data_IF_606323075855
#
_entry.id   IF_606323075855
#
_cell.length_a   1.000
_cell.length_b   1.000
_cell.length_c   1.000
_cell.angle_alpha   90.00
_cell.angle_beta   90.00
_cell.angle_gamma   90.00
#
_symmetry.space_group_name_H-M   'P 1'
#
loop_
_entity.id
_entity.type
_entity.pdbx_description
1 polymer ?
#
# COMPACT_ATOMS: atom_id res chain seq x y z
N UNK A 1 -32.73 104.03 -34.99
CA UNK A 1 -31.58 103.01 -35.36
C UNK A 1 -30.17 103.46 -34.30
N UNK A 2 -30.11 102.63 -33.17
CA UNK A 2 -29.29 101.66 -32.42
C UNK A 2 -29.25 100.92 -31.64
N UNK A 3 -28.61 100.00 -31.99
CA UNK A 3 -27.68 99.05 -31.53
C UNK A 3 -28.17 97.86 -30.40
N UNK A 4 -27.32 97.07 -30.73
CA UNK A 4 -27.89 95.51 -30.04
C UNK A 4 -27.15 95.27 -28.63
N UNK A 5 -26.51 94.35 -27.68
CA UNK A 5 -26.64 92.86 -28.55
C UNK A 5 -26.92 91.95 -27.57
N UNK A 6 -26.98 91.07 -28.22
CA UNK A 6 -27.46 89.08 -27.84
C UNK A 6 -25.78 88.77 -27.58
N UNK A 7 -26.08 88.19 -26.77
CA UNK A 7 -24.96 87.50 -25.57
C UNK A 7 -24.70 86.01 -26.52
N UNK A 8 -23.50 85.53 -27.04
CA UNK A 8 -22.95 84.13 -27.15
C UNK A 8 -22.14 83.74 -26.12
N UNK A 9 -22.93 82.86 -25.35
CA UNK A 9 -21.99 81.66 -24.69
C UNK A 9 -21.43 80.85 -25.74
N UNK A 10 -20.16 80.64 -25.60
CA UNK A 10 -19.37 79.37 -26.11
C UNK A 10 -19.51 78.22 -24.89
N UNK A 11 -19.59 77.22 -24.91
CA UNK A 11 -19.55 76.02 -24.51
C UNK A 11 -18.15 75.21 -24.88
N UNK A 12 -17.47 75.34 -24.38
CA UNK A 12 -16.31 74.29 -24.79
C UNK A 12 -16.94 72.95 -23.87
N UNK A 13 -16.88 71.71 -25.03
CA UNK A 13 -16.74 70.53 -23.81
C UNK A 13 -15.05 69.90 -24.34
N UNK A 14 -14.57 69.70 -23.19
CA UNK A 14 -13.14 68.77 -23.17
C UNK A 14 -13.50 67.59 -22.83
N UNK A 15 -13.12 66.85 -23.77
CA UNK A 15 -13.04 65.07 -23.45
C UNK A 15 -11.73 65.12 -22.99
N UNK A 16 -12.06 64.71 -21.96
CA UNK A 16 -10.74 63.89 -21.46
C UNK A 16 -10.89 62.66 -21.54
N UNK A 17 -9.60 61.83 -22.46
CA UNK A 17 -9.47 60.47 -22.36
C UNK A 17 -8.79 59.88 -21.51
N UNK A 18 -9.61 59.20 -20.34
CA UNK A 18 -9.01 58.41 -19.82
C UNK A 18 -8.19 56.88 -19.95
N UNK A 19 -7.06 57.15 -20.13
CA UNK A 19 -6.02 55.69 -20.55
C UNK A 19 -6.24 54.63 -19.49
N UNK A 20 -7.36 53.56 -20.12
CA UNK A 20 -7.38 52.20 -19.18
C UNK A 20 -5.78 51.46 -19.13
N UNK A 21 -5.02 51.80 -18.63
CA UNK A 21 -3.76 50.53 -18.73
C UNK A 21 -4.06 49.51 -18.55
N UNK A 22 -4.05 48.63 -19.66
CA UNK A 22 -4.10 47.04 -19.76
C UNK A 22 -3.06 46.67 -18.66
N UNK A 23 -3.79 46.48 -17.57
CA UNK A 23 -3.59 44.94 -15.98
C UNK A 23 -3.20 43.74 -17.38
N UNK A 24 -1.58 43.73 -17.42
CA UNK A 24 -0.78 42.55 -17.86
C UNK A 24 -1.76 41.42 -17.63
N UNK A 25 -1.81 40.78 -18.11
CA UNK A 25 -2.72 39.49 -18.06
C UNK A 25 -2.08 38.53 -17.34
N UNK A 26 -2.30 38.33 -16.04
CA UNK A 26 -1.61 37.80 -15.05
C UNK A 26 -1.86 36.58 -15.71
N UNK A 27 -0.47 35.46 -15.73
CA UNK A 27 -0.23 34.60 -16.47
C UNK A 27 -0.58 33.40 -15.44
N UNK A 28 -1.83 32.40 -15.96
CA UNK A 28 -1.98 31.70 -15.10
C UNK A 28 -1.56 30.04 -14.92
N UNK A 29 0.14 30.54 -15.31
CA UNK A 29 1.28 29.45 -15.05
C UNK A 29 1.45 29.07 -13.64
N UNK A 30 1.19 30.43 -12.74
CA UNK A 30 1.13 29.97 -10.86
C UNK A 30 0.07 29.31 -10.73
N UNK A 31 -1.25 28.82 -11.09
CA UNK A 31 -2.39 27.98 -11.10
C UNK A 31 -2.09 26.51 -11.52
N UNK A 32 -0.72 26.48 -12.33
CA UNK A 32 -0.81 25.16 -12.97
C UNK A 32 0.71 24.40 -11.71
N UNK A 33 0.02 23.51 -10.67
CA UNK A 33 0.86 22.67 -9.90
C UNK A 33 2.00 22.15 -10.82
N UNK A 34 3.20 22.44 -10.52
CA UNK A 34 4.19 21.73 -11.64
C UNK A 34 4.20 19.95 -11.33
N UNK A 35 4.21 19.32 -12.44
CA UNK A 35 4.32 18.15 -12.83
C UNK A 35 5.75 17.19 -11.68
N UNK A 36 4.63 16.32 -11.23
CA UNK A 36 5.77 15.73 -10.58
C UNK A 36 6.63 14.53 -11.59
N UNK A 37 7.85 14.68 -11.24
CA UNK A 37 8.83 13.86 -12.27
C UNK A 37 8.47 12.63 -11.88
N UNK A 38 8.52 11.65 -13.09
CA UNK A 38 8.38 10.28 -13.15
C UNK A 38 9.80 9.87 -12.00
N UNK A 39 9.21 9.01 -10.84
CA UNK A 39 9.75 8.45 -10.34
C UNK A 39 9.66 6.72 -10.54
N UNK A 40 8.97 6.52 -11.22
CA UNK A 40 8.64 5.08 -11.48
C UNK A 40 9.94 3.95 -11.63
N UNK A 41 9.73 2.71 -10.72
CA UNK A 41 10.83 1.96 -10.24
C UNK A 41 9.71 0.65 -10.39
N UNK A 42 11.00 -0.37 -10.50
CA UNK A 42 10.38 -1.84 -10.16
C UNK A 42 11.52 -2.60 -9.42
N UNK A 43 11.18 -3.51 -8.07
CA UNK A 43 11.57 -3.83 -7.04
C UNK A 43 11.40 -5.53 -7.31
N UNK A 44 12.17 -6.08 -7.63
CA UNK A 44 12.09 -7.48 -8.47
C UNK A 44 12.80 -8.18 -7.08
N UNK A 45 13.35 -7.96 -6.17
CA UNK A 45 13.78 -8.32 -4.93
C UNK A 45 15.11 -9.78 -5.35
N UNK A 46 15.61 -9.31 -6.37
CA UNK A 46 16.86 -10.59 -6.85
C UNK A 46 17.63 -10.32 -5.30
N UNK A 47 17.70 -9.95 -4.55
CA UNK A 47 18.62 -9.93 -3.78
C UNK A 47 17.89 -8.86 -2.22
N UNK A 48 17.35 -9.55 -1.53
CA UNK A 48 16.30 -9.00 -0.34
C UNK A 48 17.37 -7.75 -0.09
N UNK A 49 18.57 -8.37 0.28
CA UNK A 49 19.31 -7.34 1.20
C UNK A 49 19.89 -6.16 0.50
N UNK A 50 19.98 -6.06 -1.13
CA UNK A 50 20.10 -4.70 -1.69
C UNK A 50 18.75 -4.20 -1.55
N UNK A 51 17.28 -4.09 -1.81
CA UNK A 51 16.20 -4.10 -1.71
C UNK A 51 16.75 -3.09 0.12
N UNK A 52 16.78 -3.66 0.94
CA UNK A 52 17.27 -2.51 2.36
C UNK A 52 17.75 -1.98 1.82
N UNK A 53 19.32 -1.82 1.43
CA UNK A 53 19.89 -0.91 0.85
C UNK A 53 19.17 0.41 0.51
N UNK A 54 18.23 -0.04 -0.96
CA UNK A 54 17.81 0.89 -1.66
C UNK A 54 16.69 1.55 -0.11
N UNK A 55 16.32 1.41 0.72
CA UNK A 55 15.43 2.02 1.90
C UNK A 55 14.10 1.18 2.02
N UNK A 56 14.06 0.05 1.77
CA UNK A 56 13.06 -0.81 1.93
C UNK A 56 13.21 -1.21 3.42
N UNK A 57 12.17 -1.15 4.42
CA UNK A 57 12.40 -1.08 6.06
C UNK A 57 11.38 -2.55 6.37
N UNK A 58 12.08 -3.90 6.88
CA UNK A 58 11.09 -4.65 7.47
C UNK A 58 11.03 -4.08 8.92
N UNK A 59 9.90 -4.35 9.51
CA UNK A 59 9.59 -4.33 10.82
C UNK A 59 8.72 -5.72 11.03
N UNK A 60 8.89 -6.47 12.14
CA UNK A 60 7.84 -7.16 13.06
C UNK A 60 7.42 -6.83 14.16
N UNK A 61 5.96 -6.33 13.90
CA UNK A 61 4.58 -5.61 14.59
C UNK A 61 4.38 -7.21 15.67
N UNK A 62 4.59 -8.19 15.06
CA UNK A 62 3.76 -8.92 15.43
C UNK A 62 3.50 -9.48 17.40
N UNK A 63 2.65 -9.73 18.05
CA UNK A 63 2.46 -10.07 19.37
C UNK A 63 1.74 -11.12 19.46
N UNK A 64 2.53 -11.52 20.54
CA UNK A 64 3.90 -11.58 20.90
C UNK A 64 5.17 -11.73 19.14
N UNK A 65 6.34 -11.20 19.65
CA UNK A 65 7.02 -11.17 18.63
C UNK A 65 7.89 -11.96 18.26
N UNK A 66 7.85 -12.61 17.16
CA UNK A 66 8.61 -13.88 16.55
C UNK A 66 9.52 -13.84 16.08
N UNK A 67 10.74 -14.65 15.00
CA UNK A 67 11.84 -14.53 15.36
C UNK A 67 12.24 -13.90 13.73
N UNK A 68 10.48 -14.35 13.14
CA UNK A 68 10.82 -14.02 11.44
C UNK A 68 10.59 -12.51 10.90
N UNK A 69 11.05 -12.48 10.15
CA UNK A 69 10.98 -10.75 9.37
C UNK A 69 10.77 -10.81 7.64
N UNK A 70 10.67 -10.07 6.83
CA UNK A 70 10.27 -9.90 5.76
C UNK A 70 11.88 -10.67 5.36
N UNK A 71 12.36 -11.49 4.22
CA UNK A 71 13.48 -12.18 4.33
C UNK A 71 13.31 -12.49 2.70
N UNK A 72 15.00 -12.87 2.64
CA UNK A 72 14.49 -13.79 1.21
C UNK A 72 14.42 -14.90 0.85
N UNK A 73 13.36 -15.23 -0.11
CA UNK A 73 12.64 -16.26 -0.61
C UNK A 73 13.33 -17.63 -1.04
N UNK A 74 13.14 -18.59 -0.91
CA UNK A 74 13.69 -19.72 -1.59
C UNK A 74 14.85 -20.51 -0.75
N UNK A 75 15.03 -20.68 0.71
CA UNK A 75 15.42 -21.22 1.91
C UNK A 75 15.39 -20.66 2.82
N UNK A 76 15.29 -21.50 4.13
CA UNK A 76 13.82 -21.90 4.48
C UNK A 76 13.31 -21.73 5.10
N UNK A 77 11.77 -21.49 4.82
CA UNK A 77 10.87 -21.50 3.93
C UNK A 77 10.35 -20.40 3.04
N UNK A 78 10.23 -20.44 1.65
CA UNK A 78 9.42 -21.37 0.94
C UNK A 78 10.05 -22.07 -0.35
N UNK A 79 8.86 -22.61 -0.74
CA UNK A 79 8.91 -24.00 -1.18
C UNK A 79 8.57 -23.90 -2.43
N UNK A 80 8.65 -22.38 -3.17
CA UNK A 80 8.22 -22.52 -4.85
C UNK A 80 8.73 -21.52 -5.23
N UNK A 81 8.96 -21.81 -6.58
CA UNK A 81 10.25 -20.61 -7.72
C UNK A 81 9.32 -19.14 -7.96
N UNK A 82 10.17 -18.53 -7.99
CA UNK A 82 9.89 -16.46 -8.14
C UNK A 82 8.88 -16.69 -9.32
N UNK A 83 7.81 -15.24 -9.57
CA UNK A 83 7.30 -14.94 -10.15
C UNK A 83 8.40 -14.42 -11.44
N UNK A 84 8.90 -13.46 -11.02
CA UNK A 84 10.07 -13.09 -11.73
C UNK A 84 11.87 -12.99 -11.29
N UNK A 85 12.68 -13.29 -11.87
CA UNK A 85 13.99 -13.09 -10.91
C UNK A 85 14.94 -12.76 -12.43
N UNK A 86 15.65 -11.24 -12.54
CA UNK A 86 17.02 -10.85 -12.98
C UNK A 86 18.86 -11.35 -12.46
N UNK A 87 18.37 -12.01 -11.76
CA UNK A 87 19.65 -11.98 -10.56
C UNK A 87 19.73 -14.01 -10.58
N UNK A 88 20.62 -13.84 -9.03
CA UNK A 88 21.05 -15.68 -8.99
C UNK A 88 20.04 -16.15 -8.07
N UNK A 89 19.65 -15.54 -7.58
CA UNK A 89 18.84 -15.87 -6.15
C UNK A 89 16.86 -16.33 -7.10
N UNK A 90 16.65 -16.68 -5.89
CA UNK A 90 15.15 -16.91 -6.11
C UNK A 90 14.17 -16.06 -5.99
N UNK A 91 14.63 -15.05 -5.84
CA UNK A 91 14.21 -13.63 -7.35
C UNK A 91 12.82 -13.05 -6.40
N UNK A 92 12.31 -13.35 -5.07
CA UNK A 92 11.04 -12.78 -3.88
C UNK A 92 11.66 -12.26 -2.84
N UNK A 93 10.15 -11.72 -1.94
CA UNK A 93 10.79 -11.84 -0.21
C UNK A 93 9.49 -12.42 0.07
N UNK A 94 9.37 -12.82 1.63
CA UNK A 94 8.76 -13.50 2.08
C UNK A 94 8.82 -13.36 3.61
N UNK A 95 7.50 -13.31 3.86
CA UNK A 95 7.41 -13.58 5.53
C UNK A 95 6.55 -14.73 5.81
N UNK A 96 6.41 -15.33 7.29
CA UNK A 96 5.91 -17.00 7.57
C UNK A 96 5.45 -16.64 9.06
N UNK A 97 4.32 -17.50 9.52
CA UNK A 97 4.03 -17.89 10.40
C UNK A 97 4.92 -17.35 11.66
N UNK A 98 5.96 -17.92 11.25
CA UNK A 98 7.00 -17.62 12.69
C UNK A 98 7.21 -15.89 12.77
N UNK A 99 6.83 -14.96 12.14
CA UNK A 99 6.54 -13.44 12.22
C UNK A 99 6.00 -13.52 14.03
N UNK A 100 5.04 -14.66 14.53
CA UNK A 100 4.69 -14.32 16.21
C UNK A 100 5.44 -15.75 16.66
N UNK A 101 5.45 -15.51 17.95
CA UNK A 101 6.10 -16.75 18.77
C UNK A 101 4.99 -17.16 19.54
N UNK A 102 3.67 -17.40 19.34
CA UNK A 102 2.31 -17.41 19.69
C UNK A 102 1.91 -18.77 19.02
N UNK A 103 1.23 -19.21 19.59
CA UNK A 103 0.59 -20.64 18.98
C UNK A 103 -0.93 -20.05 18.25
N UNK A 104 -1.56 -18.77 18.57
CA UNK A 104 -2.84 -18.63 18.26
C UNK A 104 -2.84 -16.91 18.40
N UNK A 105 -1.95 -15.95 18.08
CA UNK A 105 -1.80 -14.98 18.53
C UNK A 105 -1.67 -13.88 17.15
N UNK A 106 -1.38 -12.09 16.79
CA UNK A 106 -1.26 -11.24 16.09
C UNK A 106 -0.22 -11.54 15.30
N UNK A 107 -0.20 -12.16 14.06
CA UNK A 107 1.10 -11.17 13.21
C UNK A 107 0.57 -10.59 13.08
N UNK A 108 1.38 -9.47 12.57
CA UNK A 108 1.77 -7.98 11.98
C UNK A 108 2.93 -7.65 11.60
N UNK A 109 3.67 -8.39 10.53
CA UNK A 109 4.67 -7.98 9.61
C UNK A 109 4.88 -7.52 8.58
N UNK A 110 5.49 -6.43 8.51
CA UNK A 110 5.47 -4.83 7.54
C UNK A 110 7.01 -4.78 6.58
N UNK A 111 6.40 -4.78 5.48
CA UNK A 111 7.65 -4.81 4.82
C UNK A 111 7.27 -2.97 3.68
N UNK A 112 7.86 -2.04 4.25
CA UNK A 112 7.43 -0.53 3.97
C UNK A 112 8.18 -0.33 2.85
N UNK A 113 7.97 0.72 1.88
CA UNK A 113 8.91 1.00 0.43
C UNK A 113 9.51 2.22 0.84
N UNK A 114 10.54 2.58 0.43
CA UNK A 114 11.71 3.47 0.12
C UNK A 114 10.45 4.88 -0.06
N UNK A 115 10.82 6.47 0.45
CA UNK A 115 9.93 7.48 0.27
C UNK A 115 9.79 7.45 -0.96
N UNK A 116 8.45 7.74 -1.70
CA UNK A 116 8.23 7.86 -2.40
C UNK A 116 7.32 9.44 -2.63
N UNK A 117 7.51 10.13 -3.70
CA UNK A 117 6.49 11.55 -3.90
C UNK A 117 5.06 10.91 -4.37
N UNK A 118 4.43 10.77 -3.77
CA UNK A 118 2.84 10.44 -3.91
C UNK A 118 1.69 11.28 -4.70
N UNK A 119 0.99 11.15 -6.13
CA UNK A 119 0.21 11.58 -6.32
C UNK A 119 -1.35 10.78 -7.24
N UNK A 120 -2.48 11.57 -6.56
CA UNK A 120 -3.12 10.70 -7.21
C UNK A 120 -3.71 10.00 -8.49
N UNK A 121 -3.61 9.05 -8.99
CA UNK A 121 -3.72 8.22 -10.16
C UNK A 121 -1.98 7.22 -10.19
N UNK A 122 -0.95 7.31 -9.22
CA UNK A 122 -0.05 6.78 -9.73
C UNK A 122 -0.22 5.36 -8.95
N UNK A 123 0.36 4.44 -9.44
CA UNK A 123 -0.32 2.74 -9.05
C UNK A 123 1.47 2.05 -8.80
N UNK A 124 0.30 1.12 -7.44
CA UNK A 124 1.45 0.50 -6.88
C UNK A 124 1.05 -0.95 -7.56
N UNK A 125 1.86 -2.09 -8.08
CA UNK A 125 1.23 -3.21 -8.63
C UNK A 125 2.14 -4.12 -8.40
N UNK A 126 2.12 -5.54 -8.21
CA UNK A 126 2.85 -6.76 -6.64
C UNK A 126 2.07 -7.65 -7.76
N UNK A 127 3.11 -8.96 -7.38
CA UNK A 127 2.21 -10.48 -7.09
C UNK A 127 2.66 -10.71 -5.58
N UNK A 128 1.45 -11.60 -5.60
CA UNK A 128 2.17 -12.57 -4.02
C UNK A 128 1.16 -13.99 -4.30
N UNK A 129 1.77 -14.82 -3.88
CA UNK A 129 1.19 -15.98 -3.31
C UNK A 129 1.41 -16.40 -2.19
N UNK A 130 0.97 -17.90 -1.70
CA UNK A 130 1.31 -18.87 -0.20
C UNK A 130 1.85 -19.88 -0.43
N UNK A 131 2.37 -20.18 0.44
CA UNK A 131 2.96 -21.72 0.41
C UNK A 131 1.73 -22.42 0.90
N UNK A 132 1.81 -23.33 0.13
CA UNK A 132 0.73 -24.62 0.18
C UNK A 132 1.59 -26.00 0.87
N UNK A 133 1.14 -26.55 1.97
CA UNK A 133 1.09 -27.61 2.53
C UNK A 133 0.54 -28.42 2.70
N UNK A 134 1.09 -29.72 3.13
CA UNK A 134 0.32 -31.01 2.90
C UNK A 134 -0.93 -30.63 4.07
N UNK A 135 -2.32 -30.62 3.36
CA UNK A 135 -3.58 -30.99 3.88
C UNK A 135 -3.31 -31.95 5.13
N UNK A 136 -3.75 -31.52 6.43
CA UNK A 136 -4.12 -32.27 7.77
C UNK A 136 -5.52 -33.06 8.15
N UNK A 137 -6.21 -32.52 6.67
CA UNK A 137 -7.64 -32.74 7.42
C UNK A 137 -8.01 -33.30 5.86
N UNK A 138 -7.51 -33.05 4.58
CA UNK A 138 -7.75 -33.90 3.44
C UNK A 138 -6.68 -35.05 2.64
N UNK A 139 -6.55 -36.27 2.64
CA UNK A 139 -5.67 -36.82 2.29
C UNK A 139 -5.44 -36.07 0.47
N UNK A 140 -3.95 -36.62 -0.18
CA UNK A 140 -3.60 -35.96 -1.15
C UNK A 140 -3.90 -34.16 -1.65
N UNK A 141 -4.42 -33.50 -0.70
CA UNK A 141 -4.64 -32.48 -0.69
C UNK A 141 -3.29 -30.58 -0.65
N UNK A 142 -2.76 -30.13 -1.11
CA UNK A 142 -2.23 -29.18 -0.05
C UNK A 142 -2.84 -27.82 0.37
N UNK A 143 -2.38 -27.21 1.26
CA UNK A 143 -3.60 -26.13 1.67
C UNK A 143 -3.05 -25.37 2.19
N UNK A 144 -3.06 -23.67 2.34
CA UNK A 144 -2.83 -22.53 3.14
C UNK A 144 -3.15 -23.16 4.25
N UNK A 145 -3.08 -22.41 5.19
CA UNK A 145 -3.46 -22.04 6.57
C UNK A 145 -3.89 -20.93 6.90
N UNK A 146 -4.31 -20.78 5.88
CA UNK A 146 -5.40 -18.78 6.30
C UNK A 146 -4.03 -17.92 5.91
N UNK A 147 -4.21 -17.46 5.34
CA UNK A 147 -2.78 -16.19 5.07
C UNK A 147 -3.64 -15.04 5.10
N UNK A 148 -3.33 -13.58 5.22
CA UNK A 148 -3.95 -12.39 4.93
C UNK A 148 -3.01 -11.27 5.00
N UNK A 149 -2.81 -10.80 3.13
CA UNK A 149 -2.26 -9.79 3.39
C UNK A 149 -2.90 -8.48 2.76
N UNK A 150 -1.93 -7.37 3.71
CA UNK A 150 -2.65 -5.64 3.58
C UNK A 150 -1.70 -4.97 2.70
N UNK A 151 -2.39 -3.70 1.95
CA UNK A 151 -1.52 -2.72 1.42
C UNK A 151 -2.00 -1.96 2.03
N UNK A 152 -0.96 -1.07 2.82
CA UNK A 152 -1.31 0.48 3.39
C UNK A 152 -0.45 1.49 3.18
N UNK A 153 -0.71 3.11 2.95
CA UNK A 153 -0.26 3.69 2.72
C UNK A 153 -0.36 4.86 3.98
N UNK A 154 1.05 5.08 4.12
CA UNK A 154 1.19 6.39 4.86
C UNK A 154 1.43 7.84 3.88
N UNK A 155 0.43 8.70 4.09
CA UNK A 155 0.61 10.38 3.80
C UNK A 155 0.11 11.18 4.97
N UNK A 156 0.44 10.34 5.84
CA UNK A 156 0.65 12.00 6.84
C UNK A 156 2.18 12.44 6.98
N UNK A 157 3.23 11.50 6.74
CA UNK A 157 4.64 11.11 6.77
C UNK A 157 5.71 10.92 5.93
N UNK A 158 6.86 10.72 6.25
CA UNK A 158 7.69 9.94 5.95
C UNK A 158 8.11 8.23 6.68
N UNK A 159 7.65 8.88 7.53
CA UNK A 159 7.92 7.80 8.83
C UNK A 159 7.91 6.37 8.67
N UNK A 160 7.82 5.42 9.46
CA UNK A 160 7.58 4.42 9.78
C UNK A 160 7.12 3.72 10.95
N UNK A 161 6.12 4.44 11.31
CA UNK A 161 5.30 4.12 12.58
C UNK A 161 4.39 3.14 11.73
N UNK A 162 4.39 1.64 12.84
CA UNK A 162 3.01 0.66 11.97
C UNK A 162 2.40 0.72 13.68
N UNK A 163 2.61 1.27 13.93
CA UNK A 163 1.47 1.35 15.45
C UNK A 163 1.45 0.13 16.09
N UNK A 164 0.62 -0.44 17.01
CA UNK A 164 0.56 -1.96 17.67
C UNK A 164 -0.57 -2.76 17.12
N UNK A 165 -0.41 -3.82 17.56
CA UNK A 165 -1.10 -5.14 17.03
C UNK A 165 -1.39 -5.69 18.00
N UNK A 166 -2.90 -5.69 18.48
CA UNK A 166 -3.61 -6.72 19.62
C UNK A 166 -4.51 -7.16 18.62
N UNK A 167 -5.51 -8.37 19.02
CA UNK A 167 -6.30 -8.80 18.28
C UNK A 167 -7.40 -8.16 18.38
N UNK A 168 -8.14 -8.14 17.72
CA UNK A 168 -9.59 -7.46 17.51
C UNK A 168 -10.38 -7.87 18.83
N UNK A 169 -10.18 -9.27 18.87
CA UNK A 169 -10.90 -9.81 19.96
C UNK A 169 -10.52 -9.30 21.56
N UNK A 170 -9.39 -9.01 21.53
CA UNK A 170 -8.85 -8.14 23.06
C UNK A 170 -9.41 -6.63 23.20
N UNK A 171 -10.23 -6.51 24.31
CA UNK A 171 -10.95 -5.50 25.00
C UNK A 171 -9.80 -4.35 24.47
N UNK A 172 -8.50 -4.23 25.21
CA UNK A 172 -7.37 -3.46 24.35
C UNK A 172 -6.91 -3.21 23.12
N UNK A 173 -7.96 -3.93 22.07
CA UNK A 173 -7.96 -3.50 20.80
C UNK A 173 -8.18 -2.06 20.86
N UNK A 174 -7.38 -1.62 20.02
CA UNK A 174 -7.57 0.02 19.36
C UNK A 174 -7.69 0.09 18.08
N UNK A 175 -8.19 0.02 16.92
CA UNK A 175 -7.86 0.28 15.45
C UNK A 175 -7.67 1.78 15.07
N UNK A 176 -7.77 2.68 16.08
CA UNK A 176 -6.93 3.91 15.54
C UNK A 176 -5.41 3.60 15.56
N UNK A 177 -4.98 3.40 16.66
CA UNK A 177 -3.25 2.90 16.98
C UNK A 177 -2.67 1.34 16.41
N UNK A 178 -3.54 0.68 15.44
CA UNK A 178 -4.04 -0.26 15.07
C UNK A 178 -2.86 0.39 13.29
N UNK A 179 -1.47 -0.22 13.19
CA UNK A 179 -1.36 0.31 11.72
C UNK A 179 -0.37 1.85 11.97
N UNK A 180 -0.54 2.49 12.74
CA UNK A 180 0.22 3.34 13.59
C UNK A 180 -0.45 4.35 12.45
N UNK A 181 0.87 5.53 11.71
CA UNK A 181 0.66 5.92 10.58
C UNK A 181 0.19 5.65 8.76
N UNK A 182 0.13 4.32 8.76
CA UNK A 182 -0.62 3.92 7.78
C UNK A 182 -1.58 3.72 7.77
N UNK A 183 -2.81 3.98 5.86
CA UNK A 183 -3.66 3.74 6.02
C UNK A 183 -4.04 2.12 5.35
N UNK A 184 -4.96 1.64 5.69
CA UNK A 184 -5.55 0.14 4.75
C UNK A 184 -6.24 0.76 3.32
N UNK A 185 -5.58 0.40 2.16
CA UNK A 185 -5.54 0.80 0.84
C UNK A 185 -6.34 -0.64 -0.09
N UNK A 186 -6.02 -1.63 0.61
CA UNK A 186 -6.20 -3.05 0.16
C UNK A 186 -6.09 -4.20 1.17
N UNK A 187 -7.14 -5.35 1.06
CA UNK A 187 -6.81 -6.63 1.91
C UNK A 187 -7.17 -7.70 0.87
N UNK A 188 -6.16 -8.61 1.10
CA UNK A 188 -6.38 -9.95 0.13
C UNK A 188 -6.28 -11.12 1.51
N UNK A 189 -7.35 -11.94 1.05
CA UNK A 189 -8.07 -12.95 1.89
C UNK A 189 -8.45 -12.55 3.42
N UNK A 190 -9.29 -11.64 3.27
CA UNK A 190 -9.39 -10.56 5.09
C UNK A 190 -10.05 -11.84 6.21
N UNK A 191 -9.65 -12.10 7.16
CA UNK A 191 -10.36 -12.55 8.47
C UNK A 191 -11.81 -12.49 8.35
N UNK A 192 -12.33 -13.65 9.00
CA UNK A 192 -14.12 -13.52 9.17
C UNK A 192 -13.86 -13.72 10.62
N UNK A 193 -14.17 -13.14 11.62
CA UNK A 193 -14.39 -13.83 12.97
C UNK A 193 -16.22 -14.64 13.47
N UNK A 194 -15.64 -16.20 13.53
CA UNK A 194 -16.34 -17.13 14.12
C UNK A 194 -16.96 -17.04 15.39
N UNK A 195 -17.83 -16.23 15.95
CA UNK A 195 -18.48 -16.21 17.31
C UNK A 195 -18.31 -17.73 18.16
N UNK A 196 -18.86 -18.62 17.32
CA UNK A 196 -19.04 -19.91 17.79
C UNK A 196 -17.92 -20.18 17.77
N UNK A 197 -16.86 -20.41 16.98
CA UNK A 197 -15.66 -21.21 17.23
C UNK A 197 -14.96 -20.22 18.53
N UNK A 198 -14.99 -18.72 18.30
CA UNK A 198 -14.10 -17.95 18.72
C UNK A 198 -12.90 -17.68 18.01
N UNK A 199 -12.78 -18.11 16.92
CA UNK A 199 -11.79 -18.07 16.10
C UNK A 199 -11.82 -17.39 14.68
N UNK A 200 -10.64 -16.77 14.47
CA UNK A 200 -10.47 -16.16 13.04
C UNK A 200 -10.45 -17.13 12.02
N UNK A 201 -11.43 -17.16 11.07
CA UNK A 201 -11.23 -17.97 10.45
C UNK A 201 -10.76 -17.21 8.86
N UNK A 202 -10.61 -18.16 7.87
CA UNK A 202 -10.21 -17.42 6.41
C UNK A 202 -10.25 -18.44 5.52
N UNK A 203 -11.25 -18.24 4.47
CA UNK A 203 -10.98 -19.07 3.18
C UNK A 203 -9.41 -19.30 2.62
N UNK A 204 -9.33 -20.80 2.31
CA UNK A 204 -8.34 -21.88 2.14
C UNK A 204 -7.89 -22.30 0.62
N UNK A 205 -6.72 -21.97 0.79
CA UNK A 205 -6.32 -22.36 -1.00
C UNK A 205 -5.82 -23.99 -1.38
N UNK A 206 -6.50 -24.45 -1.80
CA UNK A 206 -5.97 -25.41 -2.34
C UNK A 206 -5.75 -26.00 -3.39
N UNK A 207 -4.78 -26.88 -3.34
CA UNK A 207 -4.36 -27.61 -4.65
C UNK A 207 -4.95 -28.40 -5.31
N UNK A 208 -5.92 -29.01 -4.78
CA UNK A 208 -6.87 -29.39 -5.01
C UNK A 208 -8.24 -28.59 -5.74
N UNK A 209 -8.42 -28.90 -7.03
CA UNK A 209 -9.28 -27.74 -8.01
C UNK A 209 -10.68 -27.88 -7.33
N UNK A 210 -11.23 -28.99 -6.83
CA UNK A 210 -12.22 -29.51 -6.02
C UNK A 210 -12.76 -28.79 -4.94
N UNK A 211 -11.58 -28.14 -4.29
CA UNK A 211 -11.79 -27.55 -3.25
C UNK A 211 -11.27 -26.17 -3.66
N UNK A 212 -11.56 -25.38 -4.24
CA UNK A 212 -11.28 -23.93 -4.81
C UNK A 212 -11.96 -23.18 -4.21
N UNK A 213 -11.80 -22.27 -3.87
CA UNK A 213 -12.18 -21.35 -2.95
C UNK A 213 -12.23 -19.76 -3.12
N UNK A 214 -12.83 -18.88 -4.17
CA UNK A 214 -12.66 -18.00 -4.90
C UNK A 214 -11.81 -16.92 -4.09
N UNK A 215 -12.06 -16.41 -2.95
CA UNK A 215 -11.77 -15.49 -2.04
C UNK A 215 -10.59 -15.71 -1.36
N UNK A 216 -9.64 -17.08 -1.25
CA UNK A 216 -8.57 -17.34 -0.56
C UNK A 216 -7.26 -16.64 -1.40
N UNK A 217 -5.80 -16.97 -0.23
CA UNK A 217 -5.13 -16.35 -0.80
C UNK A 217 -4.55 -17.11 -1.69
N UNK A 218 -3.90 -16.24 -2.67
CA UNK A 218 -3.36 -16.87 -3.99
C UNK A 218 -2.96 -17.42 -4.10
N UNK A 219 -3.08 -19.19 -4.63
CA UNK A 219 -1.94 -20.34 -4.45
C UNK A 219 -0.82 -20.15 -5.41
N UNK A 220 -1.21 -19.52 -6.53
CA UNK A 220 -0.12 -19.32 -7.89
C UNK A 220 0.01 -17.57 -7.25
N UNK A 221 1.08 -17.19 -8.32
CA UNK A 221 1.71 -15.90 -8.27
C UNK A 221 0.49 -14.98 -9.24
N UNK A 222 -0.03 -14.34 -8.58
CA UNK A 222 -1.43 -13.67 -8.73
C UNK A 222 -0.90 -11.67 -8.52
N UNK A 223 -1.34 -11.21 -9.60
CA UNK A 223 -0.97 -9.95 -9.71
C UNK A 223 -2.05 -8.99 -8.77
N UNK A 224 -2.06 -8.18 -8.01
CA UNK A 224 -2.88 -7.01 -8.05
C UNK A 224 -2.24 -5.47 -8.05
N UNK A 225 -3.04 -4.88 -7.82
CA UNK A 225 -3.15 -3.33 -7.94
C UNK A 225 -3.33 -1.94 -7.35
N UNK A 226 -3.32 -1.35 -6.95
CA UNK A 226 -3.63 -0.50 -6.00
C UNK A 226 -3.40 1.29 -6.44
N UNK A 227 -4.56 1.92 -6.98
CA UNK A 227 -4.14 3.59 -7.15
C UNK A 227 -4.57 4.61 -6.59
N UNK A 228 -3.53 5.25 -5.80
CA UNK A 228 -3.56 6.10 -5.17
C UNK A 228 -4.08 6.96 -5.25
N UNK A 229 -5.06 7.79 -4.29
CA UNK A 229 -6.38 8.51 -4.76
C UNK A 229 -6.40 9.39 -2.97
N UNK A 230 -7.34 10.34 -3.16
CA UNK A 230 -7.49 11.04 -2.11
C UNK A 230 -6.67 11.71 -1.31
N UNK A 231 -5.78 12.08 -2.31
CA UNK A 231 -4.58 13.38 -1.51
C UNK A 231 -5.41 14.51 -1.88
N UNK A 232 -5.22 15.85 -1.28
CA UNK A 232 -5.55 17.40 -1.69
C UNK A 232 -4.30 17.81 -2.74
N UNK A 233 -2.86 17.45 -2.25
CA UNK A 233 -1.74 17.51 -3.37
C UNK A 233 -0.76 16.75 -3.26
N UNK A 234 0.23 16.65 -4.16
CA UNK A 234 1.23 15.75 -4.56
C UNK A 234 1.90 16.14 -2.92
N UNK A 235 2.42 14.91 -2.52
CA UNK A 235 3.27 14.77 -1.31
C UNK A 235 4.07 13.64 -1.33
N UNK A 236 5.23 13.44 -0.24
CA UNK A 236 5.99 12.33 0.25
C UNK A 236 5.24 11.24 1.20
N UNK A 237 5.44 10.40 0.85
CA UNK A 237 5.27 9.22 1.70
C UNK A 237 5.52 7.76 1.48
N UNK A 238 5.09 6.93 1.95
CA UNK A 238 5.80 5.54 2.13
C UNK A 238 4.60 4.71 1.52
N UNK A 239 4.66 3.52 0.89
CA UNK A 239 2.99 2.30 1.02
C UNK A 239 3.66 1.50 1.87
N UNK A 240 3.43 0.44 1.89
CA UNK A 240 3.81 -1.02 3.31
C UNK A 240 2.91 -1.96 2.76
N UNK A 241 3.41 -3.26 2.84
CA UNK A 241 2.80 -4.38 2.90
C UNK A 241 2.60 -5.08 4.23
N UNK A 242 1.56 -5.56 4.79
CA UNK A 242 1.44 -6.08 5.88
C UNK A 242 1.02 -7.53 5.81
N UNK A 243 1.89 -8.40 6.27
CA UNK A 243 1.37 -9.90 6.57
C UNK A 243 1.00 -9.43 7.77
N UNK A 244 -0.48 -9.83 7.44
CA UNK A 244 -1.70 -9.58 8.96
C UNK A 244 -2.30 -11.06 9.17
N UNK A 245 -1.83 -11.38 10.02
CA UNK A 245 -2.79 -13.05 10.42
C UNK A 245 -3.42 -13.31 11.77
N UNK A 246 -4.11 -13.49 11.76
CA UNK A 246 -5.06 -13.55 13.00
C UNK A 246 -4.88 -15.13 13.72
N UNK A 247 -5.40 -15.35 15.09
CA UNK A 247 -5.08 -16.46 15.42
C UNK A 247 -3.89 -16.97 15.09
N UNK A 248 -2.55 -16.53 14.50
CA UNK A 248 -1.61 -16.93 13.42
C UNK A 248 -0.40 -18.06 14.48
N UNK A 249 -0.02 -18.32 13.97
CA UNK A 249 1.67 -19.23 14.67
C UNK A 249 1.48 -20.63 14.75
N UNK A 250 2.31 -20.98 15.39
CA UNK A 250 2.64 -22.11 15.38
C UNK A 250 1.80 -23.47 15.48
N UNK A 251 0.47 -23.47 16.39
CA UNK A 251 -1.06 -24.10 16.03
C UNK A 251 -2.13 -23.40 15.20
N UNK A 252 -2.03 -22.32 14.84
CA UNK A 252 -2.62 -21.27 14.28
C UNK A 252 -2.73 -20.84 12.44
N UNK A 253 -3.64 -20.01 12.40
CA UNK A 253 -3.61 -19.66 10.94
C UNK A 253 -2.09 -18.92 10.96
N UNK A 254 -2.36 -19.00 9.56
CA UNK A 254 -0.93 -18.30 8.20
C UNK A 254 0.02 -19.80 8.40
N UNK A 255 0.62 -19.50 7.18
CA UNK A 255 1.87 -20.48 6.61
C UNK A 255 3.56 -19.62 6.41
N UNK A 256 3.38 -18.99 4.65
CA UNK A 256 3.91 -18.09 4.46
C UNK A 256 3.21 -17.17 3.09
N UNK A 257 3.75 -16.35 3.35
CA UNK A 257 3.30 -15.19 1.61
C UNK A 257 4.75 -14.92 1.45
N UNK A 258 4.80 -14.92 -0.15
CA UNK A 258 5.67 -14.38 -1.36
C UNK A 258 5.16 -13.12 -1.47
N UNK A 259 5.97 -12.12 -2.00
CA UNK A 259 5.83 -10.61 -2.95
C UNK A 259 7.06 -10.88 -3.36
N UNK A 260 6.79 -10.67 -4.86
CA UNK A 260 7.46 -10.45 -6.15
C UNK A 260 7.17 -9.16 -6.84
N UNK A 261 8.01 -8.93 -7.97
CA UNK A 261 7.95 -7.96 -8.52
C UNK A 261 6.82 -6.15 -8.66
N UNK A 262 7.05 -5.57 -7.42
CA UNK A 262 6.68 -4.88 -7.11
C UNK A 262 6.78 -3.52 -7.77
N UNK A 263 6.26 -2.98 -8.75
CA UNK A 263 6.23 -1.46 -9.40
C UNK A 263 5.39 -0.80 -8.82
N UNK A 264 6.01 0.33 -8.75
CA UNK A 264 5.63 1.63 -8.61
C UNK A 264 5.74 2.65 -10.01
N UNK A 265 4.37 2.93 -10.34
CA UNK A 265 4.50 3.90 -11.81
C UNK A 265 3.84 5.31 -11.20
N UNK A 266 4.28 5.97 -11.41
CA UNK A 266 4.15 7.60 -11.31
C UNK A 266 3.16 8.14 -12.55
N UNK A 267 1.88 8.56 -12.23
CA UNK A 267 1.25 8.92 -13.11
C UNK A 267 1.96 9.75 -13.89
N UNK A 268 1.90 10.22 -14.70
CA UNK A 268 1.99 11.65 -15.85
C UNK A 268 0.98 12.26 -16.37
#
# INVERSE_FOLDING_TARGET
>A
MRKSPLSKILLTFAIGAVAFGACKKDDPSFLTIPPVPDQSFVEEFDTVAKSFERGWVPINNSNPKGSSVWSQGGAPLPFFAPYSSNGTYAGFIAADYLSTSGTDDVISNWLISPVVMMQNGDKITFYTRTLLLPNAFTTGDSTDYGNNLEVCINTLNEGTNVGVANDPKDPAYNGATDRGDFSLVLTINPAIYNSGAQYWEYPWAHSNSGLYEPNSFPADWTKFEVIVSGLSSPRKGRFAFRYYTLDGGSNGNGSAVGIDQVTYTSKQ
#
